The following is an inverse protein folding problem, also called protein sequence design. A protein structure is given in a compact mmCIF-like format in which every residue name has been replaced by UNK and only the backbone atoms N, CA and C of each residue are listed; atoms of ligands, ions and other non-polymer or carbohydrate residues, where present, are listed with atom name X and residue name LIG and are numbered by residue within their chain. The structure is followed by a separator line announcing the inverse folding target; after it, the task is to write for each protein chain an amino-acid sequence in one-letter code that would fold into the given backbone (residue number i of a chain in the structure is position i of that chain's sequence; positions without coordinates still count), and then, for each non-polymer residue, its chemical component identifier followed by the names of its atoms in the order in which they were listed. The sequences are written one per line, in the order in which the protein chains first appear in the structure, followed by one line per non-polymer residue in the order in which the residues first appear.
data_IF_103018015256
#
_entry.id   IF_103018015256
#
_cell.length_a   1.000
_cell.length_b   1.000
_cell.length_c   1.000
_cell.angle_alpha   90.00
_cell.angle_beta   90.00
_cell.angle_gamma   90.00
#
_symmetry.space_group_name_H-M   'P 1'
#
loop_
_entity.id
_entity.type
_entity.pdbx_description
1 polymer ?
#
# COMPACT_ATOMS: atom_id res chain seq x y z
N UNK A 1 -2.47 -13.66 2.45
CA UNK A 1 -0.98 -13.30 2.11
C UNK A 1 -0.74 -12.81 3.79
N UNK A 2 0.12 -13.22 3.80
CA UNK A 2 0.65 -13.17 5.49
C UNK A 2 -0.38 -14.18 6.65
N UNK A 3 0.64 -15.20 6.46
CA UNK A 3 -0.27 -16.22 7.25
C UNK A 3 1.15 -17.04 8.53
N UNK A 4 2.47 -16.28 7.86
CA UNK A 4 3.83 -16.52 9.10
C UNK A 4 4.20 -15.53 9.61
N UNK A 5 4.09 -15.91 10.95
CA UNK A 5 5.10 -15.29 11.94
C UNK A 5 6.51 -14.83 12.29
N UNK A 6 7.33 -14.18 12.30
CA UNK A 6 8.38 -14.14 12.42
C UNK A 6 9.04 -13.09 13.59
N UNK A 7 10.11 -13.49 14.35
CA UNK A 7 10.41 -12.51 15.38
C UNK A 7 11.52 -11.65 14.20
N UNK A 8 10.75 -9.97 14.63
CA UNK A 8 11.64 -9.24 14.29
C UNK A 8 12.80 -9.14 15.52
N UNK A 9 14.36 -9.32 15.11
CA UNK A 9 15.38 -8.96 16.10
C UNK A 9 15.62 -7.50 16.41
N UNK A 10 14.66 -6.69 15.41
CA UNK A 10 15.26 -5.15 15.66
C UNK A 10 16.43 -4.90 14.62
N UNK A 11 17.05 -3.25 14.88
CA UNK A 11 17.88 -3.09 14.30
C UNK A 11 18.88 -2.04 16.03
N UNK A 12 19.44 -1.86 15.29
CA UNK A 12 20.49 -0.49 16.33
C UNK A 12 20.08 0.55 16.63
N UNK A 13 20.22 1.17 17.34
CA UNK A 13 19.49 2.58 17.47
C UNK A 13 20.31 3.42 16.77
N UNK A 14 19.21 4.18 15.79
CA UNK A 14 20.62 5.27 14.44
C UNK A 14 19.77 6.52 15.20
N UNK A 15 19.29 6.79 15.79
CA UNK A 15 19.40 8.23 16.72
C UNK A 15 18.90 7.99 17.99
N UNK A 16 19.84 8.35 19.15
CA UNK A 16 19.74 8.19 20.57
C UNK A 16 18.92 8.52 21.51
N UNK A 17 18.57 9.98 20.89
CA UNK A 17 16.65 10.60 21.58
C UNK A 17 14.95 9.94 21.26
N UNK A 18 15.58 9.06 20.10
CA UNK A 18 14.69 8.07 19.63
C UNK A 18 13.33 7.46 20.50
N UNK A 19 12.39 7.42 21.07
CA UNK A 19 11.49 6.26 21.65
C UNK A 19 11.41 5.12 20.59
N UNK A 20 11.04 4.29 21.43
CA UNK A 20 10.47 2.99 20.49
C UNK A 20 9.23 3.58 20.56
N UNK A 21 7.74 3.44 19.57
CA UNK A 21 6.37 4.19 19.42
C UNK A 21 5.82 2.74 20.34
N UNK A 22 6.05 1.96 20.99
CA UNK A 22 5.27 1.62 22.14
C UNK A 22 5.49 2.33 23.01
N UNK A 23 6.61 2.78 23.49
CA UNK A 23 6.93 3.71 24.52
C UNK A 23 6.07 4.97 24.63
N UNK A 24 6.04 5.90 23.16
CA UNK A 24 5.31 6.84 22.67
C UNK A 24 4.19 6.54 23.18
N UNK A 25 3.42 5.25 22.81
CA UNK A 25 1.73 5.01 22.66
C UNK A 25 1.56 4.66 24.26
N UNK A 26 2.14 4.31 24.83
CA UNK A 26 2.17 3.77 26.58
C UNK A 26 2.00 5.48 27.31
N UNK A 27 3.14 6.49 26.63
CA UNK A 27 3.18 7.47 27.38
C UNK A 27 1.54 8.26 26.94
N UNK A 28 1.59 8.51 25.82
CA UNK A 28 0.12 9.44 25.40
C UNK A 28 -0.99 8.51 26.53
N UNK A 29 -1.02 7.05 26.39
CA UNK A 29 -2.20 6.75 27.22
C UNK A 29 -1.72 7.00 28.75
N UNK A 30 -0.83 6.87 28.95
CA UNK A 30 -0.69 6.93 30.83
C UNK A 30 -1.25 8.68 30.61
N UNK A 31 -0.87 9.48 30.20
CA UNK A 31 -1.11 11.02 30.26
C UNK A 31 -2.62 11.43 30.23
N UNK A 32 -3.05 10.84 29.14
CA UNK A 32 -4.82 10.79 28.89
C UNK A 32 -5.23 10.19 29.57
N UNK A 33 -5.05 9.08 29.82
CA UNK A 33 -5.97 7.85 30.43
C UNK A 33 -6.15 7.86 32.32
N UNK A 34 -5.16 8.30 32.65
CA UNK A 34 -4.13 8.19 34.07
C UNK A 34 -3.66 6.31 33.71
N UNK A 35 -2.91 6.01 35.22
CA UNK A 35 -1.79 4.93 34.95
C UNK A 35 -2.78 3.62 34.64
N UNK A 36 -3.67 3.15 34.84
CA UNK A 36 -4.59 2.17 34.33
C UNK A 36 -6.20 2.71 34.17
N UNK A 37 -6.69 1.68 33.20
CA UNK A 37 -8.23 2.03 32.77
C UNK A 37 -8.76 0.65 33.87
N UNK A 38 -9.72 1.01 34.79
CA UNK A 38 -10.77 0.49 35.45
C UNK A 38 -10.04 -0.66 36.06
N UNK A 39 -8.65 -0.22 37.06
CA UNK A 39 -8.02 -1.29 37.11
C UNK A 39 -7.39 -2.60 36.81
N UNK A 40 -7.97 -2.47 35.06
CA UNK A 40 -7.69 -4.26 34.56
C UNK A 40 -6.67 -3.78 33.53
N UNK A 41 -6.10 -3.15 33.54
CA UNK A 41 -5.04 -2.89 32.45
C UNK A 41 -3.99 -1.53 33.19
N UNK A 42 -2.25 -2.23 33.41
CA UNK A 42 -1.68 -0.94 33.78
C UNK A 42 -0.73 -0.62 32.63
N UNK A 43 -1.00 0.82 32.05
CA UNK A 43 -0.24 1.04 30.85
C UNK A 43 1.10 0.92 31.18
N UNK A 44 2.48 1.05 31.94
CA UNK A 44 3.52 0.98 32.45
C UNK A 44 4.04 -0.65 31.77
N UNK A 45 3.11 -1.25 31.88
CA UNK A 45 3.54 -3.16 31.54
C UNK A 45 4.04 -2.73 30.10
N UNK A 46 3.16 -2.72 29.69
CA UNK A 46 3.12 -2.72 27.85
C UNK A 46 4.72 -1.64 27.06
N UNK A 47 5.16 -1.43 28.55
CA UNK A 47 6.52 -0.90 27.66
C UNK A 47 7.54 -1.89 27.30
N UNK A 48 6.82 -3.14 27.99
CA UNK A 48 7.71 -4.10 28.05
C UNK A 48 6.92 -4.90 26.16
N UNK A 49 7.53 -5.31 24.99
CA UNK A 49 7.32 -6.09 24.15
C UNK A 49 6.55 -7.38 24.45
N UNK A 50 7.76 -7.92 25.63
CA UNK A 50 7.13 -9.28 26.05
C UNK A 50 5.58 -9.17 26.46
N UNK A 51 5.23 -8.34 27.51
CA UNK A 51 3.85 -8.12 27.71
C UNK A 51 2.87 -7.77 26.93
N UNK A 52 3.24 -7.03 25.78
CA UNK A 52 2.65 -7.12 24.87
C UNK A 52 2.09 -8.50 24.06
N UNK A 53 3.24 -8.91 23.76
CA UNK A 53 2.79 -10.35 23.11
C UNK A 53 1.89 -11.48 23.49
N UNK A 54 2.31 -11.41 25.36
CA UNK A 54 1.79 -11.92 26.54
C UNK A 54 -0.19 -11.96 25.79
N UNK A 55 -0.03 -10.39 25.76
CA UNK A 55 -1.90 -10.19 25.44
C UNK A 55 -2.47 -10.56 24.46
N UNK A 56 -1.33 -9.98 23.18
CA UNK A 56 -1.93 -10.94 21.77
C UNK A 56 -1.98 -12.04 21.68
N UNK A 57 -1.15 -13.13 22.85
CA UNK A 57 -1.39 -14.37 22.90
C UNK A 57 -2.27 -14.75 23.46
N UNK A 58 -2.90 -14.21 24.77
CA UNK A 58 -4.20 -14.60 25.29
C UNK A 58 -5.71 -13.72 24.56
N UNK A 59 -5.28 -12.85 24.11
CA UNK A 59 -6.72 -12.48 23.44
C UNK A 59 -7.15 -12.68 21.73
N UNK A 60 -5.92 -13.27 20.87
CA UNK A 60 -5.85 -13.68 19.58
C UNK A 60 -6.10 -14.54 19.14
N UNK A 61 -6.61 -15.45 18.87
CA UNK A 61 -7.09 -16.72 18.61
C UNK A 61 -6.16 -17.00 17.33
N UNK A 62 -4.98 -18.64 17.70
CA UNK A 62 -4.35 -18.57 16.86
C UNK A 62 -2.68 -18.05 16.56
N UNK A 63 -2.48 -17.01 17.67
CA UNK A 63 -1.15 -16.60 17.80
C UNK A 63 -0.45 -16.70 19.42
N UNK A 64 -0.96 -18.10 19.66
CA UNK A 64 -0.55 -18.25 21.01
C UNK A 64 0.75 -18.29 21.11
N UNK A 65 1.12 -19.05 20.05
CA UNK A 65 2.59 -19.16 19.85
C UNK A 65 3.51 -17.56 19.75
N UNK A 66 3.13 -16.68 19.86
CA UNK A 66 3.95 -15.67 19.86
C UNK A 66 4.27 -15.45 21.50
N UNK A 67 3.52 -15.73 22.59
CA UNK A 67 3.67 -16.19 23.42
C UNK A 67 5.20 -15.46 23.98
N UNK A 68 6.01 -17.11 23.53
CA UNK A 68 7.44 -17.01 24.12
C UNK A 68 8.65 -17.53 22.93
N UNK A 69 7.97 -16.47 21.33
CA UNK A 69 8.65 -16.31 20.44
C UNK A 69 10.05 -15.92 21.00
N UNK A 70 10.25 -15.03 21.49
CA UNK A 70 11.58 -14.18 21.73
C UNK A 70 12.61 -15.19 22.68
N UNK A 71 11.87 -16.20 23.04
CA UNK A 71 12.74 -17.11 23.88
C UNK A 71 13.05 -18.46 23.03
N UNK A 72 12.14 -19.07 22.27
CA UNK A 72 12.31 -20.15 21.52
C UNK A 72 12.78 -19.60 20.37
N UNK A 73 12.98 -18.45 19.51
CA UNK A 73 13.00 -18.26 18.27
C UNK A 73 12.66 -18.87 16.94
N UNK A 74 10.92 -19.36 17.80
CA UNK A 74 10.17 -20.43 16.47
C UNK A 74 8.84 -19.68 16.06
N UNK A 75 9.52 -19.79 14.66
CA UNK A 75 8.92 -19.09 13.86
C UNK A 75 7.78 -20.15 13.58
N UNK A 76 6.49 -19.50 12.95
CA UNK A 76 5.07 -20.32 13.02
C UNK A 76 4.13 -19.81 12.30
N UNK A 77 3.28 -20.46 11.78
CA UNK A 77 2.16 -20.56 10.71
C UNK A 77 0.90 -20.18 11.71
N UNK A 78 0.30 -18.94 11.85
CA UNK A 78 -0.77 -18.61 12.12
C UNK A 78 -1.97 -20.34 11.79
N UNK A 79 -2.47 -20.56 12.79
CA UNK A 79 -3.40 -21.77 12.77
C UNK A 79 -4.37 -21.48 12.30
N UNK A 80 -5.17 -22.02 11.24
CA UNK A 80 -5.92 -21.95 10.20
C UNK A 80 -5.79 -20.82 9.22
N UNK A 81 -5.11 -20.79 8.76
CA UNK A 81 -4.49 -19.34 7.37
C UNK A 81 -3.87 -20.22 6.63
N UNK A 82 -3.35 -21.63 7.15
CA UNK A 82 -2.43 -22.25 5.79
C UNK A 82 -3.80 -23.02 5.20
N UNK A 83 -4.25 -22.94 4.26
CA UNK A 83 -5.05 -23.75 3.13
C UNK A 83 -4.52 -25.19 2.92
N UNK A 84 -3.69 -26.06 3.44
CA UNK A 84 -2.83 -27.06 3.03
C UNK A 84 -4.20 -28.48 3.12
N UNK A 85 -5.11 -28.75 3.85
CA UNK A 85 -6.16 -29.27 4.62
C UNK A 85 -7.13 -28.83 3.51
N UNK A 86 -7.42 -28.17 2.70
CA UNK A 86 -8.76 -27.73 1.77
C UNK A 86 -10.27 -27.36 2.78
N UNK A 87 -9.75 -27.22 3.79
CA UNK A 87 -10.81 -26.92 5.09
C UNK A 87 -10.88 -25.16 4.71
N UNK A 88 -12.06 -24.80 4.64
CA UNK A 88 -12.39 -23.70 4.62
C UNK A 88 -13.48 -23.00 5.60
N UNK A 89 -13.00 -21.85 6.26
CA UNK A 89 -13.97 -21.36 7.55
C UNK A 89 -15.24 -20.35 6.97
N UNK A 90 -15.97 -21.49 6.66
CA UNK A 90 -17.25 -21.17 5.81
C UNK A 90 -17.93 -22.04 6.81
N UNK A 91 -19.73 -21.86 6.74
CA UNK A 91 -20.26 -22.61 7.71
C UNK A 91 -20.99 -24.44 6.59
N UNK A 92 -20.61 -24.35 5.68
CA UNK A 92 -20.17 -25.53 4.76
C UNK A 92 -19.46 -26.08 4.79
N UNK A 93 -18.46 -25.55 5.06
CA UNK A 93 -16.58 -26.23 5.14
C UNK A 93 -16.04 -25.83 3.52
N UNK A 94 -17.18 -25.68 2.37
CA UNK A 94 -16.51 -25.22 1.26
C UNK A 94 -15.95 -24.10 0.83
N UNK A 95 -15.47 -24.22 -0.51
CA UNK A 95 -15.05 -22.37 -0.99
C UNK A 95 -16.50 -22.13 -1.15
N UNK A 96 -16.53 -20.67 -1.53
CA UNK A 96 -17.53 -20.31 -2.13
C UNK A 96 -17.04 -18.94 -3.09
N UNK A 97 -17.89 -19.56 -4.71
CA UNK A 97 -17.21 -18.95 -5.67
C UNK A 97 -18.49 -18.08 -6.20
N UNK A 98 -17.86 -16.88 -6.59
CA UNK A 98 -18.93 -15.42 -6.78
C UNK A 98 -17.93 -14.69 -8.15
N UNK A 99 -18.94 -14.45 -8.81
CA UNK A 99 -18.60 -13.55 -10.14
C UNK A 99 -18.60 -12.42 -10.52
N UNK A 100 -17.93 -11.65 -10.29
CA UNK A 100 -17.67 -9.65 -10.45
C UNK A 100 -17.98 -9.35 -11.34
N UNK A 101 -18.83 -8.64 -12.18
CA UNK A 101 -18.84 -8.17 -13.48
C UNK A 101 -17.45 -7.24 -13.70
N UNK A 102 -17.20 -6.96 -15.02
CA UNK A 102 -16.46 -6.62 -15.46
C UNK A 102 -16.42 -5.24 -15.60
N UNK A 103 -16.04 -3.86 -14.72
CA UNK A 103 -15.89 -2.36 -15.35
C UNK A 103 -16.27 -2.54 -17.29
N UNK A 104 -17.00 -1.95 -17.97
CA UNK A 104 -16.91 -1.05 -19.46
C UNK A 104 -15.53 -0.20 -19.48
N UNK A 105 -15.02 -0.21 -20.69
CA UNK A 105 -13.98 0.47 -20.81
C UNK A 105 -14.79 2.22 -20.74
N UNK A 106 -13.34 2.95 -20.20
CA UNK A 106 -14.08 4.27 -20.41
C UNK A 106 -14.16 4.59 -21.95
N UNK A 107 -15.19 5.46 -21.62
CA UNK A 107 -15.27 6.07 -23.19
C UNK A 107 -14.57 7.36 -23.73
N UNK A 108 -13.79 6.89 -24.49
CA UNK A 108 -12.59 7.89 -25.18
C UNK A 108 -11.45 8.36 -23.98
N UNK A 109 -11.91 8.26 -22.52
CA UNK A 109 -10.87 8.59 -21.74
C UNK A 109 -9.76 7.89 -21.13
N UNK A 110 -8.58 8.00 -20.54
CA UNK A 110 -7.42 6.91 -20.31
C UNK A 110 -7.89 6.97 -18.91
N UNK A 111 -7.40 5.68 -18.95
CA UNK A 111 -7.43 4.77 -17.38
C UNK A 111 -5.98 5.15 -17.11
N UNK A 112 -5.43 5.73 -15.90
CA UNK A 112 -4.23 5.84 -15.00
C UNK A 112 -4.24 4.40 -14.36
N UNK A 113 -2.87 3.98 -14.03
CA UNK A 113 -2.19 2.87 -13.40
C UNK A 113 -1.02 4.13 -12.51
N UNK A 114 -1.32 3.69 -11.21
CA UNK A 114 0.03 4.31 -10.41
C UNK A 114 1.23 3.39 -10.20
N UNK A 115 2.64 3.66 -10.27
CA UNK A 115 3.31 2.51 -10.18
C UNK A 115 4.36 3.05 -9.22
N UNK A 116 5.13 2.22 -8.74
CA UNK A 116 5.84 2.48 -7.75
C UNK A 116 7.61 1.41 -8.57
N UNK A 117 9.12 2.10 -8.77
CA UNK A 117 9.94 1.98 -9.24
C UNK A 117 10.55 0.89 -8.20
N UNK A 118 11.47 0.46 -8.94
CA UNK A 118 12.71 -0.90 -8.28
C UNK A 118 13.34 0.18 -7.08
N UNK A 119 13.73 1.18 -7.46
CA UNK A 119 14.55 2.13 -6.70
C UNK A 119 13.68 2.91 -5.20
N UNK A 120 12.53 2.07 -4.85
CA UNK A 120 11.49 2.58 -4.26
C UNK A 120 10.56 1.87 -3.05
N UNK A 121 10.49 2.33 -1.95
CA UNK A 121 9.85 1.56 -1.48
C UNK A 121 8.68 2.46 -0.38
N UNK A 122 7.09 1.99 -1.08
CA UNK A 122 6.45 2.90 -0.74
C UNK A 122 6.78 4.17 -1.16
N UNK A 123 6.43 5.05 0.02
CA UNK A 123 5.95 6.97 -0.71
C UNK A 123 7.66 7.03 -0.59
N UNK A 124 8.76 6.30 -0.13
CA UNK A 124 10.12 6.75 0.02
C UNK A 124 10.63 6.48 -1.28
N UNK A 125 11.15 7.57 -1.88
CA UNK A 125 12.16 7.32 -3.10
C UNK A 125 13.47 7.41 -2.86
N UNK A 126 13.84 6.64 -3.68
CA UNK A 126 15.89 6.68 -3.38
C UNK A 126 15.96 6.75 -4.29
N UNK A 127 15.91 6.49 -5.40
CA UNK A 127 16.34 6.86 -7.11
C UNK A 127 15.13 7.32 -7.89
N UNK A 128 15.63 8.69 -8.69
CA UNK A 128 14.56 8.86 -9.88
C UNK A 128 14.18 8.42 -11.48
N UNK A 129 15.76 6.96 -11.23
CA UNK A 129 15.89 6.13 -12.13
C UNK A 129 14.79 4.66 -11.86
N UNK A 130 13.97 4.36 -13.05
CA UNK A 130 13.35 3.16 -12.90
C UNK A 130 13.96 2.09 -14.31
N UNK A 131 14.90 1.40 -13.55
CA UNK A 131 15.77 0.56 -14.55
C UNK A 131 15.00 -0.48 -15.14
N UNK A 132 14.09 -1.04 -14.44
CA UNK A 132 12.83 -1.88 -15.17
C UNK A 132 11.91 -1.61 -16.22
N UNK A 133 11.89 0.10 -15.99
CA UNK A 133 11.01 0.28 -16.97
C UNK A 133 11.93 1.32 -18.46
N UNK A 134 12.99 1.20 -17.90
CA UNK A 134 14.20 1.98 -18.67
C UNK A 134 13.93 3.95 -18.30
N UNK A 135 13.60 4.15 -17.58
CA UNK A 135 13.13 6.09 -17.39
C UNK A 135 14.35 6.45 -16.57
N UNK A 136 14.43 7.19 -16.61
CA UNK A 136 15.61 8.00 -16.21
C UNK A 136 15.20 9.20 -14.94
N UNK A 137 13.76 9.64 -15.25
CA UNK A 137 12.97 10.28 -14.23
C UNK A 137 11.84 9.78 -14.36
N UNK A 138 10.83 10.40 -13.32
CA UNK A 138 9.55 10.22 -12.66
C UNK A 138 8.45 10.88 -13.03
N UNK A 139 8.72 12.33 -13.55
CA UNK A 139 7.74 13.23 -14.48
C UNK A 139 7.24 12.98 -15.44
N UNK A 140 7.11 11.89 -15.63
CA UNK A 140 6.74 11.44 -17.04
C UNK A 140 5.34 10.65 -16.93
N UNK A 141 4.59 10.76 -17.96
CA UNK A 141 2.94 9.76 -18.31
C UNK A 141 3.30 9.09 -19.41
N UNK A 142 3.52 7.54 -19.12
CA UNK A 142 3.79 6.59 -20.09
C UNK A 142 2.16 6.08 -20.87
N UNK A 143 2.41 6.13 -22.17
CA UNK A 143 1.64 6.09 -23.22
C UNK A 143 1.73 4.78 -23.98
N UNK A 144 0.99 3.98 -24.47
CA UNK A 144 0.77 3.72 -26.19
C UNK A 144 1.26 4.44 -26.94
N UNK A 145 2.34 4.08 -28.11
CA UNK A 145 2.29 4.70 -29.30
C UNK A 145 0.69 5.11 -30.08
N UNK A 146 -1.04 4.48 -29.99
CA UNK A 146 -1.70 4.44 -30.54
C UNK A 146 -2.07 5.97 -29.87
N UNK A 147 -1.95 5.89 -28.49
CA UNK A 147 -2.76 7.20 -27.87
C UNK A 147 -2.06 8.13 -27.73
N UNK A 148 -0.53 8.03 -28.11
CA UNK A 148 -0.37 9.15 -28.65
C UNK A 148 -0.76 9.90 -29.69
N UNK A 149 -0.66 9.31 -30.91
CA UNK A 149 -1.37 9.65 -32.21
C UNK A 149 -2.91 10.14 -32.02
N UNK A 150 -3.85 9.02 -31.34
CA UNK A 150 -4.63 9.53 -31.13
C UNK A 150 -5.60 11.12 -30.33
N UNK A 151 -3.79 11.16 -29.62
CA UNK A 151 -4.31 12.65 -28.56
C UNK A 151 -3.67 13.47 -29.21
N UNK A 152 -2.66 13.49 -30.45
CA UNK A 152 -2.37 14.33 -31.35
C UNK A 152 -0.87 14.88 -30.41
N UNK A 153 -0.60 14.07 -29.77
CA UNK A 153 0.77 13.98 -28.79
C UNK A 153 2.38 13.43 -29.86
N UNK A 154 3.46 14.35 -29.19
CA UNK A 154 4.48 13.87 -29.71
C UNK A 154 5.18 13.09 -28.88
N UNK A 155 6.23 12.41 -28.75
CA UNK A 155 6.89 11.66 -27.81
C UNK A 155 7.87 13.15 -27.06
N UNK A 156 7.95 12.51 -25.62
CA UNK A 156 8.36 13.06 -24.84
C UNK A 156 7.71 15.02 -24.73
N UNK A 157 6.85 15.51 -25.43
CA UNK A 157 6.24 16.28 -25.15
C UNK A 157 5.28 16.09 -23.96
N UNK A 158 5.85 17.88 -23.42
CA UNK A 158 4.47 18.53 -22.30
C UNK A 158 3.55 18.00 -22.28
N UNK A 159 2.73 17.79 -21.18
CA UNK A 159 1.67 17.72 -20.78
C UNK A 159 1.26 17.97 -19.78
N UNK A 160 -0.08 18.17 -19.65
CA UNK A 160 -1.15 18.65 -18.29
C UNK A 160 -1.27 16.71 -18.15
N UNK A 161 -1.97 16.46 -16.97
CA UNK A 161 -2.53 15.45 -16.61
C UNK A 161 -3.74 15.41 -15.74
N UNK A 162 -4.92 15.16 -16.23
CA UNK A 162 -6.26 15.94 -14.68
C UNK A 162 -6.74 15.14 -14.11
N UNK A 163 -7.59 14.65 -13.39
CA UNK A 163 -8.54 13.60 -12.63
C UNK A 163 -9.90 14.84 -12.06
N UNK A 164 -10.74 13.83 -11.55
CA UNK A 164 -11.29 14.80 -10.54
C UNK A 164 -10.95 15.42 -9.40
N UNK A 165 -9.95 14.85 -8.90
CA UNK A 165 -9.40 15.34 -7.80
C UNK A 165 -8.43 16.08 -7.82
N UNK A 166 -7.69 16.61 -9.24
CA UNK A 166 -6.28 17.21 -9.42
C UNK A 166 -5.69 17.26 -10.47
N UNK A 167 -4.61 17.67 -10.78
CA UNK A 167 -3.77 17.88 -11.76
C UNK A 167 -2.31 17.63 -11.28
N UNK A 168 -1.82 17.14 -12.25
CA UNK A 168 -0.76 17.22 -12.37
C UNK A 168 -0.03 17.90 -13.95
N UNK A 169 0.67 18.83 -13.74
CA UNK A 169 1.62 19.53 -14.70
C UNK A 169 2.83 19.06 -15.21
N UNK A 170 3.06 19.68 -16.89
CA UNK A 170 4.25 19.81 -16.87
C UNK A 170 5.08 18.27 -17.21
N UNK A 171 4.43 17.03 -17.23
CA UNK A 171 4.68 15.84 -17.90
C UNK A 171 5.22 15.91 -18.81
N UNK A 172 6.33 14.50 -18.50
CA UNK A 172 6.33 14.25 -20.53
C UNK A 172 5.73 12.98 -20.96
N UNK A 173 4.83 13.82 -21.87
CA UNK A 173 4.19 12.40 -22.72
C UNK A 173 5.29 11.32 -23.64
N UNK A 174 5.21 10.15 -22.79
CA UNK A 174 6.16 9.04 -23.38
C UNK A 174 6.19 7.67 -23.72
N UNK A 175 6.16 7.25 -25.45
CA UNK A 175 5.90 6.60 -25.44
C UNK A 175 6.17 4.83 -25.02
N UNK A 176 5.39 4.12 -24.22
CA UNK A 176 5.52 2.77 -23.98
C UNK A 176 5.08 1.95 -24.39
N UNK A 177 5.23 -0.08 -23.97
CA UNK A 177 4.42 -0.67 -24.55
C UNK A 177 3.51 -1.23 -23.12
N UNK A 178 2.44 -0.03 -23.08
CA UNK A 178 0.83 -0.03 -22.31
C UNK A 178 0.06 -0.75 -22.96
N UNK A 179 -0.82 -1.14 -22.62
CA UNK A 179 -1.98 -1.39 -23.73
C UNK A 179 -2.88 -0.13 -24.06
N UNK A 180 -3.07 -0.52 -25.18
CA UNK A 180 -4.05 1.31 -26.01
C UNK A 180 -5.30 1.34 -24.80
N UNK A 181 -5.49 3.16 -24.10
CA UNK A 181 -6.47 3.77 -23.77
C UNK A 181 -5.88 2.85 -22.05
N UNK A 182 -4.86 3.10 -22.04
CA UNK A 182 -4.18 3.23 -20.33
C UNK A 182 -2.76 3.89 -20.51
N UNK A 183 -2.35 4.43 -19.00
CA UNK A 183 -1.56 5.36 -18.92
C UNK A 183 -0.78 4.60 -17.48
N UNK A 184 0.48 5.38 -17.38
CA UNK A 184 1.67 4.82 -16.27
C UNK A 184 1.80 6.15 -15.41
N UNK A 185 1.94 6.66 -14.35
CA UNK A 185 2.58 7.47 -13.52
C UNK A 185 2.75 7.08 -12.33
N UNK A 186 3.67 7.44 -11.90
CA UNK A 186 5.03 7.50 -10.71
C UNK A 186 4.33 7.66 -9.14
N UNK A 187 3.75 6.59 -8.64
CA UNK A 187 3.83 7.07 -6.96
C UNK A 187 4.72 7.71 -6.03
N UNK A 188 4.33 8.60 -5.20
CA UNK A 188 3.58 8.92 -4.55
C UNK A 188 3.15 10.53 -5.51
N UNK A 189 3.66 10.86 -6.82
CA UNK A 189 3.33 12.25 -7.09
C UNK A 189 2.09 12.34 -7.82
N UNK A 190 1.51 11.04 -8.37
CA UNK A 190 0.53 10.44 -9.20
C UNK A 190 -0.79 11.24 -8.19
N UNK A 191 -0.52 11.05 -7.05
CA UNK A 191 -1.80 10.88 -5.30
C UNK A 191 -2.51 11.80 -5.87
N UNK A 192 -2.07 13.12 -6.19
CA UNK A 192 -2.89 14.08 -6.57
C UNK A 192 -3.83 13.90 -7.80
N UNK A 193 -4.17 12.92 -8.47
CA UNK A 193 -5.07 12.45 -9.47
C UNK A 193 -5.88 10.88 -8.72
N UNK A 194 -5.71 10.34 -7.79
CA UNK A 194 -6.26 9.69 -7.12
C UNK A 194 -7.80 10.37 -7.13
N UNK A 195 -8.81 9.59 -6.78
CA UNK A 195 -10.25 9.69 -5.94
C UNK A 195 -9.90 9.57 -4.58
N UNK A 196 -10.44 9.52 -4.07
CA UNK A 196 -11.01 9.50 -2.49
C UNK A 196 -12.17 8.49 -2.38
N UNK A 197 -12.78 8.08 -3.67
CA UNK A 197 -13.57 7.05 -4.01
C UNK A 197 -12.78 5.48 -3.41
N UNK A 198 -13.60 4.83 -2.39
CA UNK A 198 -13.04 3.22 -1.80
C UNK A 198 -14.12 2.56 -2.54
N UNK A 199 -13.11 1.18 -2.38
CA UNK A 199 -14.12 0.01 -2.25
C UNK A 199 -15.06 -0.15 -1.06
N UNK A 200 -16.53 -0.15 -1.31
CA UNK A 200 -17.73 -0.03 -0.05
C UNK A 200 -17.00 -0.80 1.16
N UNK A 201 -16.41 -2.35 0.45
CA UNK A 201 -16.12 -3.54 1.25
C UNK A 201 -15.03 -3.09 2.09
N UNK A 202 -13.96 -2.88 1.58
CA UNK A 202 -12.64 -3.57 2.15
C UNK A 202 -11.97 -1.78 2.11
N UNK A 203 -12.67 -1.11 1.97
CA UNK A 203 -12.24 0.81 2.10
C UNK A 203 -10.80 1.01 1.09
N UNK A 204 -10.92 0.14 0.04
CA UNK A 204 -9.34 0.32 -0.55
C UNK A 204 -9.48 1.27 -1.94
N UNK A 205 -8.97 2.19 -1.73
CA UNK A 205 -8.59 3.31 -3.23
C UNK A 205 -8.09 2.75 -4.33
N UNK A 206 -8.68 3.10 -5.30
CA UNK A 206 -8.58 2.85 -6.97
C UNK A 206 -7.49 2.79 -7.54
N UNK A 207 -5.86 3.24 -7.05
CA UNK A 207 -4.98 3.09 -7.62
C UNK A 207 -4.52 2.64 -8.97
N UNK A 208 -4.81 1.76 -9.60
CA UNK A 208 -4.89 0.88 -10.47
C UNK A 208 -5.85 1.54 -11.89
N UNK A 209 -6.91 2.77 -11.64
CA UNK A 209 -8.34 2.45 -12.33
C UNK A 209 -8.49 4.21 -12.13
N UNK A 210 -7.83 5.03 -12.56
CA UNK A 210 -8.49 6.74 -12.07
C UNK A 210 -8.50 6.93 -13.92
N UNK A 211 -9.56 7.54 -13.91
CA UNK A 211 -9.81 8.24 -15.15
C UNK A 211 -9.06 9.74 -15.26
N UNK A 212 -8.51 9.65 -16.12
CA UNK A 212 -7.56 10.74 -16.13
C UNK A 212 -7.76 11.36 -17.93
N UNK A 213 -7.51 12.90 -18.08
CA UNK A 213 -8.08 13.75 -19.62
C UNK A 213 -6.52 14.21 -19.18
N UNK A 214 -5.84 13.97 -20.63
CA UNK A 214 -4.27 14.51 -21.22
C UNK A 214 -4.11 15.62 -22.31
N UNK A 215 -3.56 16.53 -21.38
CA UNK A 215 -3.86 17.67 -22.93
C UNK A 215 -2.13 18.33 -22.57
N UNK A 216 -1.88 18.72 -24.26
CA UNK A 216 -0.56 19.43 -24.05
C UNK A 216 -0.87 20.96 -23.15
N UNK A 217 0.19 21.07 -23.05
CA UNK A 217 0.76 22.43 -22.09
C UNK A 217 2.24 22.82 -22.47
N UNK A 218 2.12 24.04 -22.86
CA UNK A 218 3.24 24.50 -22.85
C UNK A 218 3.78 25.51 -21.84
N UNK A 219 4.75 25.93 -21.98
CA UNK A 219 6.10 26.89 -20.32
C UNK A 219 4.87 27.77 -20.91
#
# INVERSE_FOLDING_TARGET
MFSFVRLSAGGASRVAAARSEVSVLVEIARRVLGDSISGSLNWSDLHSHSAVRNLIAELIPGLEQIRDIDQTKREFHITGRNLANRSFPTPTGKAKFQTAPLPLPPDGQIRLMTVRSEGQFNSVVYDEEDIYRGQERRDVILLSQVDLDRLGLKPDQRVRVRSVTGEMRYLLARPFDVRPGNAIAYYPEANILVPRDVDPQSKTPGFKSVLVEIVPESK
#
